data_IF_923960029279
#
_entry.id   IF_923960029279
#
_cell.length_a   1.000
_cell.length_b   1.000
_cell.length_c   1.000
_cell.angle_alpha   90.00
_cell.angle_beta   90.00
_cell.angle_gamma   90.00
#
_symmetry.space_group_name_H-M   'P 1'
#
loop_
_entity.id
_entity.type
_entity.pdbx_description
1 polymer ?
#
# COMPACT_ATOMS: atom_id res chain seq x y z
N UNK A 1 12.50 -16.55 -16.43
CA UNK A 1 12.98 -16.20 -15.01
C UNK A 1 12.10 -15.76 -13.97
N UNK A 2 11.50 -16.76 -12.89
CA UNK A 2 10.59 -15.81 -11.95
C UNK A 2 10.49 -14.98 -11.39
N UNK A 3 10.17 -13.89 -11.22
CA UNK A 3 10.51 -12.35 -10.66
C UNK A 3 10.57 -12.88 -9.02
N UNK A 4 11.91 -13.07 -8.71
CA UNK A 4 11.63 -13.00 -7.41
C UNK A 4 10.75 -11.94 -5.94
N UNK A 5 9.61 -12.60 -5.74
CA UNK A 5 8.76 -11.97 -5.16
C UNK A 5 9.70 -10.97 -3.94
N UNK A 6 9.61 -9.76 -3.89
CA UNK A 6 10.38 -9.27 -3.00
C UNK A 6 9.91 -9.70 -1.57
N UNK A 7 11.10 -10.71 -0.88
CA UNK A 7 10.79 -10.52 0.31
C UNK A 7 10.87 -9.23 1.09
N UNK A 8 9.96 -9.08 1.65
CA UNK A 8 9.76 -7.62 2.42
C UNK A 8 10.30 -7.71 3.49
N UNK A 9 11.11 -6.74 4.33
CA UNK A 9 12.05 -6.97 5.07
C UNK A 9 11.64 -7.13 6.35
N UNK A 10 12.11 -7.82 7.17
CA UNK A 10 11.74 -8.19 8.21
C UNK A 10 10.98 -7.46 8.87
N UNK A 11 10.06 -7.61 10.22
CA UNK A 11 9.33 -6.62 11.13
C UNK A 11 10.13 -5.94 12.27
N UNK A 12 11.47 -6.19 12.42
CA UNK A 12 12.30 -6.11 13.38
C UNK A 12 13.00 -4.25 13.22
N UNK A 13 12.24 -3.80 12.04
CA UNK A 13 13.04 -2.14 12.28
C UNK A 13 11.61 -1.26 12.27
N UNK A 14 10.71 -1.67 12.71
CA UNK A 14 9.23 -0.58 13.34
C UNK A 14 9.82 -0.37 14.45
N UNK A 15 9.66 1.00 14.11
CA UNK A 15 10.40 1.81 15.34
C UNK A 15 9.10 3.01 15.65
N UNK A 16 9.11 3.86 16.75
CA UNK A 16 8.22 4.94 16.60
C UNK A 16 8.36 5.92 15.68
N UNK A 17 7.98 6.35 14.91
CA UNK A 17 7.89 7.17 13.74
C UNK A 17 7.67 6.27 12.38
N UNK A 18 8.37 5.02 12.60
CA UNK A 18 8.16 4.04 11.17
C UNK A 18 6.63 3.99 10.57
N UNK A 19 6.56 4.54 9.02
CA UNK A 19 5.33 4.11 8.17
C UNK A 19 4.95 2.55 8.40
N UNK A 20 3.64 2.30 8.48
CA UNK A 20 3.51 0.71 8.30
C UNK A 20 2.03 0.96 7.88
N UNK A 21 1.86 -0.46 7.52
CA UNK A 21 0.15 -0.61 6.67
C UNK A 21 -0.59 -1.65 7.32
N UNK A 22 -1.40 -1.85 7.76
CA UNK A 22 -2.82 -2.56 8.96
C UNK A 22 -3.29 -2.97 7.87
N UNK A 23 -3.26 -4.54 7.44
CA UNK A 23 -4.48 -5.42 6.88
C UNK A 23 -5.23 -5.11 7.05
N UNK A 24 -6.24 -4.88 6.59
CA UNK A 24 -7.82 -4.52 6.53
C UNK A 24 -8.24 -6.35 6.64
N UNK A 25 -9.20 -7.11 7.41
CA UNK A 25 -9.62 -8.25 6.87
C UNK A 25 -10.38 -8.30 5.94
N UNK A 26 -11.00 -7.46 5.57
CA UNK A 26 -11.90 -7.00 3.96
C UNK A 26 -11.34 -6.91 3.01
N UNK A 27 -11.66 -7.10 1.41
CA UNK A 27 -11.39 -6.52 0.56
C UNK A 27 -9.88 -6.20 0.05
N UNK A 28 -8.40 -7.19 0.60
CA UNK A 28 -7.53 -6.92 0.39
C UNK A 28 -7.10 -5.57 0.61
N UNK A 29 -7.28 -5.11 1.61
CA UNK A 29 -6.81 -3.72 1.96
C UNK A 29 -5.54 -3.13 2.86
N UNK A 30 -5.04 -2.30 2.87
CA UNK A 30 -4.15 -1.75 3.58
C UNK A 30 -4.02 -0.24 4.03
N UNK A 31 -4.25 -0.26 5.14
CA UNK A 31 -4.82 1.30 5.57
C UNK A 31 -3.09 2.13 6.04
N UNK A 32 -2.60 3.12 5.85
CA UNK A 32 -2.03 3.91 6.14
C UNK A 32 -1.63 4.56 7.63
N UNK A 33 -0.64 3.55 8.32
CA UNK A 33 -0.97 4.34 9.26
C UNK A 33 1.21 4.63 9.84
N UNK A 34 0.62 6.03 11.13
CA UNK A 34 2.34 5.67 11.77
C UNK A 34 2.38 5.18 13.12
N UNK A 35 3.51 4.53 13.64
CA UNK A 35 3.48 4.32 14.69
C UNK A 35 3.70 5.25 15.95
N UNK A 36 2.88 5.51 16.51
CA UNK A 36 2.99 6.74 17.52
C UNK A 36 4.05 6.05 18.66
N UNK A 37 3.76 4.94 19.02
CA UNK A 37 3.99 4.35 20.46
C UNK A 37 4.81 2.60 20.11
N UNK A 38 5.90 2.40 20.31
CA UNK A 38 6.14 0.95 20.68
C UNK A 38 6.26 0.70 21.77
N UNK A 39 5.30 -0.80 22.00
CA UNK A 39 5.16 -1.26 23.32
C UNK A 39 6.12 -1.36 24.43
N UNK A 40 6.11 -1.25 25.79
CA UNK A 40 7.01 -1.69 26.57
C UNK A 40 6.32 -3.17 27.07
N UNK A 41 6.84 -3.62 28.32
CA UNK A 41 6.79 -4.72 28.88
C UNK A 41 5.58 -5.51 28.75
N UNK A 42 4.37 -4.62 29.33
CA UNK A 42 2.89 -4.71 29.06
C UNK A 42 2.62 -5.16 28.01
N UNK A 43 3.26 -4.39 26.44
CA UNK A 43 2.24 -4.52 25.38
C UNK A 43 3.65 -4.82 24.43
N UNK A 44 3.92 -6.01 24.67
CA UNK A 44 5.30 -6.96 24.23
C UNK A 44 4.91 -7.14 22.90
N UNK A 45 5.71 -6.82 21.82
CA UNK A 45 5.18 -7.30 20.53
C UNK A 45 4.00 -6.17 19.90
N UNK A 46 3.73 -5.16 20.74
CA UNK A 46 2.57 -4.24 20.22
C UNK A 46 2.92 -3.08 19.70
N UNK A 47 2.61 -2.61 19.20
CA UNK A 47 2.84 -0.69 18.90
C UNK A 47 1.28 -0.35 18.65
N UNK A 48 1.20 1.28 19.41
CA UNK A 48 0.26 2.17 19.11
C UNK A 48 0.59 2.83 17.59
N UNK A 49 -1.03 2.62 16.72
CA UNK A 49 -0.82 3.42 15.48
C UNK A 49 -1.86 5.07 15.48
N UNK A 50 -1.01 5.32 14.60
CA UNK A 50 -1.86 6.92 14.22
C UNK A 50 -2.21 6.44 12.57
N UNK A 51 -3.30 6.56 12.31
CA UNK A 51 -4.18 6.63 10.56
C UNK A 51 -3.79 7.72 10.27
N UNK A 52 -2.89 7.57 8.76
CA UNK A 52 -3.04 8.47 8.05
C UNK A 52 -3.29 8.50 6.69
N UNK A 53 -3.54 9.45 5.83
CA UNK A 53 -4.06 9.06 4.41
C UNK A 53 -2.87 8.54 3.73
N UNK A 54 -3.28 7.94 2.51
CA UNK A 54 -2.24 7.04 1.78
C UNK A 54 -2.17 8.48 0.33
N UNK A 55 -2.51 9.10 0.38
CA UNK A 55 -2.68 10.39 -0.40
C UNK A 55 -1.73 11.58 -0.45
N UNK A 56 -1.88 11.91 1.04
CA UNK A 56 -1.28 13.09 1.31
C UNK A 56 -0.53 13.01 3.05
N UNK A 57 -0.98 11.78 3.43
CA UNK A 57 0.74 11.27 4.57
C UNK A 57 0.04 12.38 5.81
N UNK A 58 -0.91 13.21 6.14
CA UNK A 58 -1.78 13.78 6.97
C UNK A 58 -2.12 12.59 8.04
N UNK A 59 -1.91 12.76 9.09
CA UNK A 59 -2.91 12.42 10.38
C UNK A 59 -4.22 12.62 10.51
N UNK A 60 -4.76 11.39 10.55
CA UNK A 60 -6.41 11.66 10.81
C UNK A 60 -6.76 12.65 12.19
N UNK A 61 -7.52 13.77 12.16
CA UNK A 61 -7.21 14.68 12.92
C UNK A 61 -8.05 13.93 14.21
N UNK A 62 -8.81 12.79 14.04
CA UNK A 62 -9.30 12.16 15.41
C UNK A 62 -9.50 10.68 15.64
N UNK A 63 -7.95 10.42 14.10
CA UNK A 63 -7.65 8.88 13.82
C UNK A 63 -7.56 8.19 14.95
N UNK A 64 -8.10 6.93 15.79
CA UNK A 64 -8.03 6.19 16.21
C UNK A 64 -7.21 5.35 16.63
N UNK A 65 -6.45 6.06 18.04
CA UNK A 65 -4.87 5.24 18.03
C UNK A 65 -5.45 3.62 18.77
N UNK A 66 -4.60 3.07 18.15
CA UNK A 66 -5.69 1.86 17.80
C UNK A 66 -4.15 0.98 18.62
N UNK A 67 -3.96 -0.22 19.03
CA UNK A 67 -2.91 -1.25 19.68
C UNK A 67 -3.03 -2.68 18.66
N UNK A 68 -1.68 -3.10 17.71
CA UNK A 68 -1.87 -3.74 17.07
C UNK A 68 -0.75 -4.32 17.64
N UNK A 69 -0.61 -5.88 17.14
CA UNK A 69 0.51 -6.80 16.94
C UNK A 69 1.49 -6.49 16.11
N UNK A 70 3.16 -6.21 16.56
CA UNK A 70 3.80 -5.95 14.78
C UNK A 70 3.59 -6.90 14.31
N UNK A 71 3.70 -8.27 14.25
CA UNK A 71 3.58 -8.61 13.36
C UNK A 71 1.99 -9.21 12.32
N UNK A 72 1.29 -8.14 12.43
CA UNK A 72 0.13 -7.98 11.88
C UNK A 72 0.55 -7.12 10.77
N UNK A 73 1.76 -6.16 10.98
CA UNK A 73 1.83 -4.82 10.17
C UNK A 73 2.90 -5.35 9.35
N UNK A 74 2.94 -4.27 8.02
CA UNK A 74 4.30 -4.68 6.93
C UNK A 74 4.64 -2.95 6.95
N UNK A 75 5.63 -2.52 7.23
CA UNK A 75 6.64 -1.85 6.25
C UNK A 75 6.23 -1.09 5.52
N UNK A 76 5.54 -0.01 5.11
CA UNK A 76 5.93 0.88 4.27
C UNK A 76 6.83 0.04 2.75
N UNK A 77 5.92 -0.25 1.54
CA UNK A 77 6.63 -0.76 0.98
C UNK A 77 7.89 0.78 -0.34
N UNK A 78 8.89 0.02 -0.46
CA UNK A 78 9.40 1.02 -0.85
C UNK A 78 9.57 1.63 -2.29
N UNK A 79 10.31 2.80 -2.57
CA UNK A 79 9.69 3.35 -3.99
C UNK A 79 10.06 2.60 -5.01
N UNK A 80 8.72 2.59 -6.18
CA UNK A 80 9.22 1.56 -6.96
C UNK A 80 10.44 1.68 -8.39
N UNK A 81 10.82 1.33 -8.78
CA UNK A 81 11.81 1.10 -9.80
C UNK A 81 11.63 1.96 -11.01
N UNK A 82 12.61 3.38 -11.18
CA UNK A 82 12.19 4.68 -11.98
C UNK A 82 11.11 3.65 -13.74
N UNK A 83 11.94 2.45 -14.07
CA UNK A 83 11.34 2.26 -15.57
C UNK A 83 9.98 0.84 -14.76
N UNK A 84 9.81 1.12 -13.64
CA UNK A 84 8.83 -0.07 -13.44
C UNK A 84 7.32 -0.68 -13.98
N UNK A 85 6.87 0.87 -14.40
CA UNK A 85 5.53 0.85 -15.53
C UNK A 85 6.00 0.53 -16.69
N UNK A 86 7.33 0.32 -17.52
CA UNK A 86 7.47 -0.62 -18.67
C UNK A 86 7.06 -1.55 -18.67
N UNK A 87 7.45 -2.20 -17.46
CA UNK A 87 7.34 -3.49 -17.12
C UNK A 87 5.82 -4.17 -16.72
N UNK A 88 4.75 -3.21 -16.36
CA UNK A 88 3.53 -4.17 -15.83
C UNK A 88 2.75 -4.51 -17.55
N UNK A 89 1.98 -5.58 -16.69
CA UNK A 89 1.66 -6.36 -18.13
C UNK A 89 -0.15 -6.30 -17.19
N UNK A 90 -0.83 -6.79 -18.25
CA UNK A 90 -2.06 -7.12 -17.91
C UNK A 90 -2.20 -8.90 -17.22
N UNK A 91 -3.33 -8.70 -16.24
CA UNK A 91 -3.07 -10.09 -15.02
C UNK A 91 -1.78 -9.46 -13.64
N UNK A 92 -1.35 -8.39 -13.70
CA UNK A 92 -0.26 -8.33 -13.04
C UNK A 92 -1.10 -7.45 -11.54
N UNK A 93 -0.87 -8.15 -10.61
CA UNK A 93 -1.24 -7.90 -9.13
C UNK A 93 -0.48 -6.28 -8.82
N UNK A 94 -1.40 -5.19 -8.51
CA UNK A 94 -0.84 -4.03 -8.11
C UNK A 94 -1.55 -3.34 -6.96
N UNK A 95 -1.14 -2.95 -6.05
CA UNK A 95 -1.85 -1.81 -5.37
C UNK A 95 -1.91 -0.30 -5.59
N UNK A 96 -3.37 -0.32 -5.75
CA UNK A 96 -3.96 1.13 -5.70
C UNK A 96 -4.84 2.04 -4.86
N UNK A 97 -3.57 3.15 -4.79
CA UNK A 97 -3.84 4.21 -3.62
C UNK A 97 -5.68 4.82 -3.72
N UNK A 98 -5.67 4.76 -2.37
CA UNK A 98 -7.07 5.40 -1.86
C UNK A 98 -6.98 6.44 -0.42
N UNK A 99 -7.66 7.33 -0.54
CA UNK A 99 -7.89 8.18 0.40
C UNK A 99 -7.29 7.49 1.78
N UNK A 100 -7.65 6.43 1.86
CA UNK A 100 -7.64 5.54 3.90
C UNK A 100 -6.32 4.79 3.64
N UNK A 101 -5.92 3.83 2.19
CA UNK A 101 -4.94 3.17 1.87
C UNK A 101 -4.73 2.52 0.92
N UNK A 102 -4.21 1.30 0.45
CA UNK A 102 -3.89 0.91 -0.87
C UNK A 102 -4.59 -0.26 -1.13
N UNK A 103 -5.56 -0.48 -2.36
CA UNK A 103 -6.48 -1.45 -2.65
C UNK A 103 -6.10 -2.44 -3.31
N UNK A 104 -5.40 -3.80 -3.46
CA UNK A 104 -4.82 -4.79 -4.15
C UNK A 104 -6.01 -4.82 -5.97
N UNK A 105 -5.15 -4.59 -6.62
CA UNK A 105 -6.13 -4.51 -8.04
C UNK A 105 -5.05 -5.59 -8.40
N UNK A 106 -5.93 -6.11 -10.00
CA UNK A 106 -4.94 -6.61 -10.87
C UNK A 106 -5.30 -5.43 -12.36
N UNK A 107 -4.35 -5.79 -13.23
CA UNK A 107 -4.27 -5.22 -14.15
C UNK A 107 -5.42 -5.23 -15.01
N UNK A 108 -6.22 -5.34 -15.62
CA UNK A 108 -6.80 -6.14 -16.28
C UNK A 108 -6.57 -5.47 -18.57
N UNK A 109 -6.39 -3.94 -18.36
CA UNK A 109 -6.09 -3.15 -19.42
C UNK A 109 -4.89 -2.37 -19.50
N UNK A 110 -3.12 -2.35 -20.24
CA UNK A 110 -2.53 -1.32 -20.09
C UNK A 110 -2.95 -0.55 -21.06
N UNK A 111 -3.45 1.00 -21.27
CA UNK A 111 -3.72 1.94 -22.15
C UNK A 111 -3.11 2.52 -22.48
N UNK A 112 -2.14 2.80 -23.84
CA UNK A 112 -1.39 3.41 -24.05
C UNK A 112 -1.74 5.09 -23.93
N UNK A 113 -0.93 5.83 -23.82
CA UNK A 113 -0.31 7.08 -23.86
C UNK A 113 -1.10 7.76 -25.32
N UNK A 114 -2.14 8.39 -24.86
CA UNK A 114 -2.88 9.42 -26.27
C UNK A 114 -1.74 10.26 -26.36
N UNK A 115 -0.96 10.72 -26.14
CA UNK A 115 0.06 11.84 -26.59
C UNK A 115 1.33 11.38 -26.21
N UNK A 116 2.15 12.20 -26.96
CA UNK A 116 3.97 11.75 -26.27
C UNK A 116 3.98 12.30 -25.10
N UNK A 117 4.57 12.26 -23.95
CA UNK A 117 4.50 12.43 -22.55
C UNK A 117 3.77 12.27 -21.32
N UNK A 118 2.47 11.92 -21.99
CA UNK A 118 1.41 11.10 -21.23
C UNK A 118 1.85 9.94 -20.60
N UNK A 119 1.44 9.96 -19.06
CA UNK A 119 1.65 8.74 -18.17
C UNK A 119 0.60 7.74 -18.85
N UNK A 120 1.03 6.05 -18.87
CA UNK A 120 0.29 5.13 -19.28
C UNK A 120 -0.73 5.25 -18.32
N UNK A 121 -1.79 4.75 -18.66
CA UNK A 121 -3.45 4.49 -17.82
C UNK A 121 -3.47 2.94 -18.01
N UNK A 122 -4.20 2.62 -16.76
CA UNK A 122 -4.20 1.43 -16.57
C UNK A 122 -6.02 1.17 -15.96
N UNK A 123 -6.89 -0.03 -17.03
CA UNK A 123 -7.99 -0.22 -16.66
C UNK A 123 -7.98 -1.38 -15.32
N UNK A 124 -8.01 -1.56 -14.62
CA UNK A 124 -7.94 -1.69 -12.69
C UNK A 124 -9.03 -2.28 -12.26
N UNK A 125 -8.74 -3.99 -11.88
CA UNK A 125 -10.17 -4.63 -10.88
C UNK A 125 -9.87 -4.90 -9.70
N UNK A 126 -10.46 -4.42 -8.55
CA UNK A 126 -10.00 -5.24 -7.09
C UNK A 126 -10.41 -6.74 -7.15
N UNK A 127 -9.53 -6.72 -6.31
CA UNK A 127 -9.56 -8.86 -5.98
C UNK A 127 -10.39 -9.08 -5.63
N UNK A 128 -11.12 -8.05 -4.46
CA UNK A 128 -11.80 -9.00 -3.43
C UNK A 128 -12.95 -7.55 -3.64
N UNK A 129 -13.37 -6.78 -4.77
CA UNK A 129 -13.76 -5.48 -4.47
C UNK A 129 -15.01 -5.68 -6.19
N UNK A 130 -15.76 -5.45 -6.17
CA UNK A 130 -16.48 -5.25 -7.41
C UNK A 130 -16.36 -4.00 -8.32
N UNK A 131 -15.07 -3.08 -7.44
CA UNK A 131 -14.54 -2.19 -7.80
C UNK A 131 -13.75 -2.12 -9.49
N UNK A 132 -14.13 -1.85 -10.24
CA UNK A 132 -13.24 -1.56 -12.07
C UNK A 132 -13.63 -0.39 -12.00
N UNK A 133 -12.35 0.32 -12.55
CA UNK A 133 -11.76 1.42 -12.78
C UNK A 133 -10.67 2.10 -13.56
N UNK A 134 -10.53 2.87 -14.33
CA UNK A 134 -9.04 3.70 -14.70
C UNK A 134 -8.80 4.49 -13.48
N UNK A 135 -7.14 3.96 -13.78
CA UNK A 135 -6.15 4.30 -12.73
C UNK A 135 -4.75 4.86 -13.56
N UNK A 136 -4.21 6.28 -12.96
CA UNK A 136 -3.60 6.88 -13.06
C UNK A 136 -2.25 5.98 -13.20
N UNK A 137 -1.14 6.14 -13.77
CA UNK A 137 0.49 5.25 -13.05
C UNK A 137 0.77 5.81 -11.75
N UNK A 138 0.24 7.04 -11.51
CA UNK A 138 0.64 8.10 -10.57
C UNK A 138 -0.21 7.24 -9.32
N UNK A 139 -1.05 6.69 -8.96
CA UNK A 139 -2.12 6.10 -8.28
C UNK A 139 -1.71 4.54 -8.07
N UNK A 140 -0.53 4.01 -9.03
CA UNK A 140 -0.39 2.59 -8.75
C UNK A 140 0.76 2.38 -7.98
N UNK A 141 1.21 0.72 -7.51
CA UNK A 141 2.42 0.49 -7.24
C UNK A 141 2.33 -1.01 -7.37
N UNK A 142 3.80 -1.53 -7.39
CA UNK A 142 4.08 -3.16 -7.82
C UNK A 142 3.51 -3.26 -5.99
#
# INVERSE_FOLDING_TARGET
AAAKAAAFPPPEEITKGSRVEVPQAAAGWWRTAVVSQVGGKVNEGRCRLQYTSALDEQAEPDGAKEWRMLAELRPAPPPPPKDWLAAVRTNEVLELARPDGWLTVFVEEKLLPVAEGEAPRFFVQGMKSELAMQADASQLRP
#
